data_IF_766355757087
#
_entry.id   IF_766355757087
#
_cell.length_a   1.000
_cell.length_b   1.000
_cell.length_c   1.000
_cell.angle_alpha   90.00
_cell.angle_beta   90.00
_cell.angle_gamma   90.00
#
_symmetry.space_group_name_H-M   'P 1'
#
loop_
_entity.id
_entity.type
_entity.pdbx_description
1 polymer ?
#
# COMPACT_ATOMS: atom_id res chain seq x y z
N UNK A 1 -2.40 -9.17 0.54
CA UNK A 1 -1.97 -8.30 -0.08
C UNK A 1 -2.50 -6.75 0.20
N UNK A 2 -2.58 -6.62 1.91
CA UNK A 2 -2.88 -5.36 2.00
C UNK A 2 -2.10 -4.40 1.70
N UNK A 3 -0.99 -4.52 2.14
CA UNK A 3 -0.33 -3.08 1.51
C UNK A 3 -0.17 -2.60 -0.12
N UNK A 4 -0.76 -3.53 -0.60
CA UNK A 4 -0.72 -2.71 -2.41
C UNK A 4 -2.53 -2.19 -2.11
N UNK A 5 -3.22 -2.15 -1.51
CA UNK A 5 -4.61 -2.01 -1.57
C UNK A 5 -4.30 -0.64 -1.26
N UNK A 6 -3.39 -0.73 -0.08
CA UNK A 6 -3.99 0.65 1.15
C UNK A 6 -3.29 1.90 0.16
N UNK A 7 -2.14 1.34 -0.96
CA UNK A 7 -1.02 2.37 -1.91
C UNK A 7 -2.42 2.54 -3.04
N UNK A 8 -3.48 1.68 -3.33
CA UNK A 8 -4.14 2.13 -4.40
C UNK A 8 -5.28 3.21 -3.94
N UNK A 9 -5.87 2.82 -2.77
CA UNK A 9 -6.90 3.78 -2.31
C UNK A 9 -6.13 4.87 -1.56
N UNK A 10 -4.70 5.42 -1.59
CA UNK A 10 -3.64 6.32 -1.27
C UNK A 10 -4.33 7.23 -2.48
N UNK A 11 -3.74 6.70 -3.79
CA UNK A 11 -3.27 7.55 -4.83
C UNK A 11 -5.30 7.43 -4.97
N UNK A 12 -6.10 7.41 -4.96
CA UNK A 12 -7.64 7.48 -5.36
C UNK A 12 -7.61 8.67 -4.30
N UNK A 13 -7.56 8.62 -3.21
CA UNK A 13 -7.64 9.26 -2.09
C UNK A 13 -6.95 11.13 -2.67
N UNK A 14 -5.46 11.13 -2.97
CA UNK A 14 -5.05 11.87 -3.33
C UNK A 14 -4.71 12.62 -5.05
N UNK A 15 -5.76 12.10 -5.43
CA UNK A 15 -5.72 11.74 -7.33
C UNK A 15 -4.20 11.97 -7.65
N UNK A 16 -3.35 10.90 -7.22
CA UNK A 16 -1.85 10.82 -8.15
C UNK A 16 -1.93 9.77 -8.72
N UNK A 17 -1.94 9.94 -9.62
CA UNK A 17 -1.80 8.86 -10.92
C UNK A 17 -0.50 9.50 -11.87
N UNK A 18 0.69 8.75 -12.66
CA UNK A 18 0.88 7.54 -11.58
C UNK A 18 1.04 7.67 -10.23
N UNK A 19 1.76 6.42 -9.71
CA UNK A 19 1.90 6.09 -8.71
C UNK A 19 3.23 5.39 -8.80
N UNK A 20 4.27 6.49 -8.22
CA UNK A 20 5.95 6.94 -8.41
C UNK A 20 6.40 6.07 -7.48
N UNK A 21 7.51 4.61 -7.42
CA UNK A 21 7.98 3.94 -6.40
C UNK A 21 9.26 4.22 -6.58
N UNK A 22 9.91 4.18 -5.58
CA UNK A 22 11.59 4.23 -5.26
C UNK A 22 12.05 3.04 -4.61
N UNK A 23 12.78 2.45 -5.36
CA UNK A 23 13.69 1.33 -5.35
C UNK A 23 15.06 0.85 -4.69
N UNK A 24 15.83 0.99 -4.02
CA UNK A 24 17.04 0.61 -3.44
C UNK A 24 17.33 -0.76 -3.74
N UNK A 25 18.23 -1.42 -4.19
CA UNK A 25 18.86 -2.78 -4.18
C UNK A 25 19.68 -2.85 -2.93
N UNK A 26 19.56 -3.54 -2.02
CA UNK A 26 19.88 -3.99 -0.47
C UNK A 26 19.26 -3.05 0.28
N UNK A 27 18.92 -2.27 0.39
CA UNK A 27 18.14 -1.60 1.54
C UNK A 27 16.83 -0.96 1.08
N UNK A 28 15.91 -1.30 -0.03
CA UNK A 28 14.43 -0.87 -0.13
C UNK A 28 13.72 -0.69 0.58
N UNK A 29 13.95 -0.95 2.26
CA UNK A 29 13.15 -0.41 3.97
C UNK A 29 13.61 0.84 4.02
N UNK A 30 14.68 0.75 4.20
CA UNK A 30 15.58 1.96 4.73
C UNK A 30 15.42 3.63 4.33
N UNK A 31 15.66 3.20 2.75
CA UNK A 31 15.59 4.11 1.50
C UNK A 31 14.28 4.52 1.17
N UNK A 32 13.38 3.35 2.01
CA UNK A 32 11.81 3.82 1.38
C UNK A 32 11.25 4.50 2.59
N UNK A 33 11.69 4.30 4.00
CA UNK A 33 11.14 5.35 5.30
C UNK A 33 11.98 6.80 5.10
N UNK A 34 13.36 6.82 4.16
CA UNK A 34 14.04 8.11 4.29
C UNK A 34 13.20 8.84 2.96
N UNK A 35 12.72 8.41 2.38
CA UNK A 35 11.96 8.88 1.21
C UNK A 35 11.23 9.35 1.37
N UNK A 36 10.18 8.57 2.13
CA UNK A 36 8.95 8.66 2.68
C UNK A 36 8.93 10.38 3.75
N UNK A 37 10.16 10.58 4.43
CA UNK A 37 10.33 11.25 5.44
C UNK A 37 10.80 12.69 4.50
N UNK A 38 11.60 12.47 3.25
CA UNK A 38 12.32 13.70 2.74
C UNK A 38 11.19 14.05 1.95
N UNK A 39 10.35 13.50 0.89
CA UNK A 39 9.02 13.93 -0.21
C UNK A 39 7.63 13.89 0.37
N UNK A 40 7.33 13.56 1.44
CA UNK A 40 6.43 14.01 2.21
C UNK A 40 5.26 12.87 1.35
N UNK A 41 5.78 11.97 0.45
CA UNK A 41 5.08 10.97 0.12
C UNK A 41 5.15 9.53 -0.02
N UNK A 42 3.70 8.48 0.07
CA UNK A 42 4.25 7.03 0.26
C UNK A 42 5.28 6.59 -0.20
N UNK A 43 5.70 5.30 -0.42
CA UNK A 43 6.83 4.23 -1.25
C UNK A 43 5.98 3.02 -0.93
N UNK A 44 5.68 1.81 -1.81
CA UNK A 44 5.78 0.93 -1.96
C UNK A 44 6.95 0.02 -2.42
N UNK A 45 7.21 -0.91 -1.48
CA UNK A 45 8.87 -1.35 -1.15
C UNK A 45 8.66 -3.25 -0.82
N UNK A 46 9.52 -4.03 -2.04
CA UNK A 46 9.59 -5.52 -1.25
C UNK A 46 10.72 -4.79 -0.19
N UNK A 47 10.89 -6.30 0.52
CA UNK A 47 11.65 -6.77 1.70
C UNK A 47 12.83 -6.41 1.24
N UNK A 48 14.12 -5.74 1.94
CA UNK A 48 15.62 -5.99 1.57
C UNK A 48 16.06 -7.16 2.46
N UNK A 49 17.60 -7.99 2.38
CA UNK A 49 17.75 -9.06 2.99
C UNK A 49 18.07 -8.62 4.37
N UNK A 50 18.37 -7.41 4.60
CA UNK A 50 18.21 -7.18 5.96
C UNK A 50 17.08 -6.97 6.73
N UNK A 51 16.01 -6.89 5.99
CA UNK A 51 14.69 -6.33 6.81
C UNK A 51 14.47 -8.26 6.89
N UNK A 52 14.57 -8.99 5.89
CA UNK A 52 14.18 -9.81 5.89
C UNK A 52 14.82 -10.60 7.15
N UNK A 53 15.69 -10.88 7.50
CA UNK A 53 16.49 -11.12 8.37
C UNK A 53 15.92 -11.01 10.33
N UNK A 54 16.24 -9.33 10.04
CA UNK A 54 15.86 -8.73 11.57
C UNK A 54 14.51 -8.71 11.39
N UNK A 55 13.35 -8.95 11.17
CA UNK A 55 12.23 -9.20 11.19
C UNK A 55 11.15 -7.15 11.03
N UNK A 56 12.00 -6.54 10.48
CA UNK A 56 11.68 -5.59 10.60
C UNK A 56 10.00 -5.21 9.95
N UNK A 57 9.88 -6.11 8.58
CA UNK A 57 8.81 -6.01 7.71
C UNK A 57 8.41 -7.69 7.57
N UNK A 58 6.63 -7.40 7.31
CA UNK A 58 5.91 -8.92 7.18
C UNK A 58 6.89 -9.86 5.82
N UNK A 59 7.44 -11.24 5.99
CA UNK A 59 7.99 -12.07 5.07
C UNK A 59 6.81 -12.23 4.27
N UNK A 60 7.68 -11.88 2.77
CA UNK A 60 7.14 -12.39 1.63
C UNK A 60 5.73 -11.82 0.45
N UNK A 61 5.46 -10.17 1.47
CA UNK A 61 4.87 -8.94 1.25
C UNK A 61 5.42 -7.77 0.74
N UNK A 62 4.58 -7.14 -0.22
CA UNK A 62 4.97 -5.63 -0.03
C UNK A 62 4.82 -4.60 0.86
N UNK A 63 5.79 -3.80 1.34
CA UNK A 63 5.56 -2.97 2.52
C UNK A 63 5.31 -1.34 1.73
N UNK A 64 4.22 -0.91 2.62
CA UNK A 64 3.85 0.15 2.58
C UNK A 64 4.32 1.39 3.55
N UNK A 65 4.61 2.39 2.84
CA UNK A 65 5.07 3.38 4.37
C UNK A 65 5.03 4.65 3.90
N UNK A 66 4.08 5.19 4.74
CA UNK A 66 3.34 6.51 4.26
C UNK A 66 3.54 7.85 5.02
N UNK A 67 3.25 8.75 5.04
CA UNK A 67 3.39 10.01 6.30
C UNK A 67 2.12 9.41 6.97
N UNK A 68 2.29 9.63 8.50
CA UNK A 68 1.37 9.86 9.54
C UNK A 68 0.17 10.73 9.33
N UNK A 69 0.47 12.24 8.92
CA UNK A 69 -0.72 12.73 8.30
C UNK A 69 -1.57 12.61 7.27
N UNK A 70 -1.39 11.87 6.34
CA UNK A 70 -2.10 11.64 5.08
C UNK A 70 -3.05 10.27 5.55
N UNK A 71 -2.76 9.43 7.05
CA UNK A 71 -3.72 8.70 7.41
C UNK A 71 -5.09 8.77 7.47
N UNK A 72 -5.80 9.57 8.13
CA UNK A 72 -7.13 10.09 7.83
C UNK A 72 -7.45 10.19 6.55
N UNK A 73 -6.88 10.77 5.64
CA UNK A 73 -7.26 10.91 4.07
C UNK A 73 -7.90 9.59 3.37
N UNK A 74 -6.67 8.67 3.50
CA UNK A 74 -6.93 7.18 2.85
C UNK A 74 -8.13 6.54 3.75
N UNK A 75 -8.30 7.08 4.86
CA UNK A 75 -8.96 6.29 5.79
C UNK A 75 -10.18 6.50 5.42
N UNK A 76 -10.59 8.12 5.47
CA UNK A 76 -11.68 8.29 5.32
C UNK A 76 -12.54 7.90 3.78
N UNK A 77 -11.51 8.02 2.60
CA UNK A 77 -11.74 7.63 1.47
C UNK A 77 -12.24 6.34 1.40
N UNK A 78 -11.92 5.11 2.01
CA UNK A 78 -12.11 3.64 1.92
C UNK A 78 -13.22 3.68 2.59
N UNK A 79 -13.30 4.27 3.84
CA UNK A 79 -15.09 4.43 4.35
C UNK A 79 -15.88 4.65 3.70
N UNK A 80 -15.90 5.83 3.05
CA UNK A 80 -17.07 6.84 1.71
C UNK A 80 -16.97 5.20 0.72
N UNK A 81 -15.94 4.81 0.54
CA UNK A 81 -15.99 3.58 -0.72
C UNK A 81 -16.85 2.32 -0.34
N UNK A 82 -16.47 2.12 0.96
CA UNK A 82 -17.07 0.83 1.87
C UNK A 82 -18.91 1.15 1.87
N UNK A 83 -19.23 2.32 2.35
CA UNK A 83 -20.39 2.70 2.54
C UNK A 83 -21.08 2.73 0.72
N UNK A 84 -20.61 3.29 -0.16
CA UNK A 84 -20.91 3.30 -1.70
C UNK A 84 -21.15 2.39 -2.31
N UNK A 85 -20.17 0.96 -2.19
CA UNK A 85 -20.03 -0.09 -2.71
C UNK A 85 -19.89 -0.87 -2.57
N UNK A 86 -20.02 -1.33 -0.97
CA UNK A 86 -20.34 -2.41 -0.08
C UNK A 86 -19.23 -3.03 -0.10
N UNK A 87 -17.95 -2.56 -0.55
CA UNK A 87 -16.31 -3.04 0.13
C UNK A 87 -15.63 -1.59 -0.63
N UNK A 88 -14.47 -2.07 0.00
CA UNK A 88 -13.37 -1.91 -0.07
C UNK A 88 -12.33 -2.14 -1.06
N UNK A 89 -12.65 -3.15 -1.96
CA UNK A 89 -12.35 -3.92 -2.84
C UNK A 89 -13.03 -4.24 -4.46
N UNK A 90 -13.19 -4.00 -5.19
CA UNK A 90 -14.11 -4.44 -6.72
C UNK A 90 -13.49 -6.16 -7.09
N UNK A 91 -14.10 -7.21 -6.00
CA UNK A 91 -14.97 -7.63 -6.99
C UNK A 91 -16.44 -7.74 -6.07
N UNK A 92 -17.67 -7.45 -6.69
CA UNK A 92 -18.78 -7.22 -6.20
C UNK A 92 -18.82 -8.27 -4.94
N UNK A 93 -19.55 -7.76 -3.76
CA UNK A 93 -20.26 -8.54 -3.00
C UNK A 93 -21.16 -10.02 -3.32
N UNK A 94 -20.88 -10.71 -3.86
CA UNK A 94 -21.21 -11.92 -4.38
C UNK A 94 -20.81 -13.00 -4.96
N UNK A 95 -19.86 -12.12 -6.05
CA UNK A 95 -19.25 -12.68 -7.23
C UNK A 95 -18.16 -13.35 -7.46
N UNK A 96 -17.79 -14.31 -6.48
CA UNK A 96 -16.27 -14.85 -7.04
C UNK A 96 -15.66 -14.47 -8.06
N UNK A 97 -14.30 -13.82 -8.26
CA UNK A 97 -13.58 -13.78 -9.16
C UNK A 97 -13.30 -15.21 -10.05
N UNK A 98 -13.70 -14.86 -11.36
CA UNK A 98 -14.06 -16.00 -12.66
C UNK A 98 -12.33 -16.95 -12.07
N UNK A 99 -12.35 -18.24 -11.56
CA UNK A 99 -11.54 -18.88 -11.34
C UNK A 99 -10.97 -19.28 -9.69
N UNK A 100 -11.92 -18.56 -8.57
CA UNK A 100 -12.06 -18.97 -7.41
C UNK A 100 -12.31 -20.46 -7.14
N UNK A 101 -12.55 -20.98 -8.03
CA UNK A 101 -13.56 -22.47 -8.01
C UNK A 101 -12.23 -23.81 -8.57
N UNK A 102 -11.05 -23.31 -8.23
CA UNK A 102 -9.91 -24.61 -9.13
C UNK A 102 -9.02 -24.79 -7.91
#
# INVERSE_FOLDING_TARGET
>A
MLAYHLAVDWCAAFDEHPFTMTLSVNSSVCLGCVRCHVTGRPNVMPMCSGSKTTGKTEKGKVNWVRPGGQLEPTFRWILERTVRDGGVSFPRTGETYPGFDL
#
